data_IF_628072753323
#
_entry.id   IF_628072753323
#
_cell.length_a   1.000
_cell.length_b   1.000
_cell.length_c   1.000
_cell.angle_alpha   90.00
_cell.angle_beta   90.00
_cell.angle_gamma   90.00
#
_symmetry.space_group_name_H-M   'P 1'
#
loop_
_entity.id
_entity.type
_entity.pdbx_description
1 polymer ?
#
# COMPACT_ATOMS: atom_id res chain seq x y z
N UNK A 1 -14.55 -14.40 -17.52
CA UNK A 1 -14.35 -12.81 -16.98
C UNK A 1 -12.99 -12.54 -17.34
N UNK A 2 -11.88 -13.56 -16.57
CA UNK A 2 -10.06 -13.54 -16.82
C UNK A 2 -9.82 -14.03 -18.37
N UNK A 3 -9.94 -14.67 -19.16
CA UNK A 3 -9.60 -14.31 -20.67
C UNK A 3 -10.18 -13.05 -21.00
N UNK A 4 -11.03 -12.62 -21.19
CA UNK A 4 -11.01 -11.16 -21.52
C UNK A 4 -9.83 -10.01 -21.19
N UNK A 5 -9.48 -9.84 -20.06
CA UNK A 5 -7.90 -9.18 -19.44
C UNK A 5 -7.13 -9.62 -20.36
N UNK A 6 -6.84 -10.92 -20.74
CA UNK A 6 -5.54 -11.35 -21.21
C UNK A 6 -4.93 -10.59 -22.42
N UNK A 7 -5.99 -10.03 -23.37
CA UNK A 7 -6.22 -9.15 -24.71
C UNK A 7 -6.16 -7.78 -24.36
N UNK A 8 -6.13 -7.24 -23.51
CA UNK A 8 -6.96 -6.25 -22.63
C UNK A 8 -5.44 -5.30 -23.47
N UNK A 9 -4.77 -4.38 -23.76
CA UNK A 9 -3.78 -3.77 -23.66
C UNK A 9 -3.36 -3.07 -22.64
N UNK A 10 -2.49 -3.05 -21.79
CA UNK A 10 -2.08 -2.35 -20.94
C UNK A 10 -2.27 -0.52 -20.51
N UNK A 11 -2.66 -0.02 -19.98
CA UNK A 11 -2.91 1.24 -20.11
C UNK A 11 -1.64 1.45 -19.19
N UNK A 12 -1.34 3.28 -18.94
CA UNK A 12 -0.87 4.13 -18.05
C UNK A 12 0.84 3.78 -18.67
N UNK A 13 1.57 4.77 -18.52
CA UNK A 13 3.38 5.54 -18.64
C UNK A 13 3.92 4.84 -17.41
N UNK A 14 5.27 4.45 -17.78
CA UNK A 14 6.25 4.18 -17.07
C UNK A 14 7.06 5.42 -17.07
N UNK A 15 7.14 5.59 -15.98
CA UNK A 15 7.87 7.12 -15.92
C UNK A 15 9.60 7.15 -15.19
N UNK A 16 10.27 8.05 -16.21
CA UNK A 16 11.71 7.87 -15.51
C UNK A 16 11.73 8.08 -14.08
N UNK A 17 12.29 7.47 -12.75
CA UNK A 17 12.56 8.15 -11.74
C UNK A 17 12.98 9.18 -11.01
N UNK A 18 12.53 10.60 -11.45
CA UNK A 18 12.82 11.34 -11.39
C UNK A 18 11.93 11.68 -9.71
N UNK A 19 12.81 11.68 -8.83
CA UNK A 19 12.46 12.24 -7.68
C UNK A 19 12.82 14.12 -6.95
N UNK A 20 12.03 14.21 -5.95
CA UNK A 20 12.20 15.99 -5.46
C UNK A 20 13.66 16.17 -4.41
N UNK A 21 14.36 16.97 -4.31
CA UNK A 21 15.29 17.07 -3.02
C UNK A 21 14.00 17.68 -1.96
N UNK A 22 14.02 16.87 -1.01
CA UNK A 22 13.71 16.96 0.22
C UNK A 22 14.02 17.72 1.47
N UNK A 23 13.84 18.85 1.71
CA UNK A 23 14.03 18.97 3.22
C UNK A 23 13.30 18.61 4.65
N UNK A 24 14.11 18.64 5.35
CA UNK A 24 13.59 18.39 6.43
C UNK A 24 12.47 18.44 6.76
N UNK A 25 11.70 17.48 7.10
CA UNK A 25 10.06 16.84 7.43
C UNK A 25 9.55 17.92 6.36
N UNK A 26 9.53 17.30 5.20
CA UNK A 26 9.11 17.13 3.85
C UNK A 26 9.22 15.35 3.37
N UNK A 27 7.92 15.18 3.23
CA UNK A 27 7.53 13.44 2.54
C UNK A 27 7.18 14.25 1.11
N UNK A 28 7.47 12.93 0.35
CA UNK A 28 7.78 12.78 -1.44
C UNK A 28 6.60 11.26 -1.02
N UNK A 29 5.42 11.27 -1.47
CA UNK A 29 4.86 10.23 -2.26
C UNK A 29 4.80 9.74 -3.65
N UNK A 30 5.24 8.73 -4.13
CA UNK A 30 4.88 8.51 -5.44
C UNK A 30 3.91 6.58 -5.92
N UNK A 31 3.06 6.93 -5.88
CA UNK A 31 2.22 5.53 -6.23
C UNK A 31 2.86 5.02 -7.17
N UNK A 32 3.24 3.48 -7.57
CA UNK A 32 4.01 2.61 -8.05
C UNK A 32 2.56 2.28 -8.78
N UNK A 33 1.69 2.11 -8.34
CA UNK A 33 0.25 1.19 -8.69
C UNK A 33 0.16 0.12 -7.90
N UNK A 34 -1.45 -0.30 -7.95
CA UNK A 34 -1.95 -1.15 -6.74
C UNK A 34 -1.73 -0.64 -5.25
N UNK A 35 -1.26 -1.67 -4.71
CA UNK A 35 -0.98 -0.96 -3.19
C UNK A 35 0.60 -0.89 -3.03
N UNK A 36 1.46 -0.64 -3.95
CA UNK A 36 2.56 -0.64 -4.02
C UNK A 36 3.30 1.25 -3.99
N UNK A 37 3.91 2.02 -2.57
CA UNK A 37 4.40 2.84 -2.99
C UNK A 37 5.90 3.05 -2.63
N UNK A 38 6.56 4.22 -2.97
CA UNK A 38 7.59 4.64 -2.44
C UNK A 38 7.44 6.07 -1.93
N UNK A 39 7.51 5.76 -0.59
CA UNK A 39 7.49 6.90 0.38
C UNK A 39 9.29 7.39 0.52
N UNK A 40 9.77 9.01 0.71
CA UNK A 40 10.53 9.43 0.49
C UNK A 40 10.68 10.60 1.64
N UNK A 41 11.76 10.50 2.25
CA UNK A 41 11.96 11.66 3.33
C UNK A 41 13.62 12.04 2.74
N UNK A 42 14.19 13.03 3.00
CA UNK A 42 15.43 13.44 2.85
C UNK A 42 16.46 13.04 3.20
N UNK A 43 16.22 11.88 3.85
CA UNK A 43 17.60 10.63 4.41
C UNK A 43 17.24 9.56 4.80
N UNK A 44 15.85 9.02 4.01
CA UNK A 44 14.78 7.75 3.80
C UNK A 44 14.25 7.46 2.97
N UNK A 45 14.21 6.20 2.08
CA UNK A 45 13.33 6.52 1.28
C UNK A 45 12.86 4.25 1.78
N UNK A 46 11.36 4.63 1.80
CA UNK A 46 10.96 3.52 1.98
C UNK A 46 9.63 2.83 1.10
N UNK A 47 9.88 1.45 0.74
CA UNK A 47 9.15 1.17 0.10
C UNK A 47 7.96 0.31 0.68
N UNK A 48 6.91 0.19 0.11
CA UNK A 48 5.86 -0.40 0.99
C UNK A 48 4.82 -1.69 -0.51
N UNK A 49 5.22 -2.45 0.36
CA UNK A 49 4.47 -3.93 -1.00
C UNK A 49 5.18 -3.56 -2.34
N UNK A 50 6.10 -3.55 -2.57
CA UNK A 50 6.33 -3.43 -3.86
C UNK A 50 6.27 -4.36 -4.83
N UNK A 51 5.01 -4.10 -5.83
CA UNK A 51 4.55 -5.14 -6.98
C UNK A 51 5.04 -4.55 -8.30
N UNK A 52 6.10 -4.93 -9.04
CA UNK A 52 6.21 -4.57 -9.98
C UNK A 52 6.00 -5.64 -11.03
N UNK A 53 5.04 -6.90 -10.91
CA UNK A 53 4.38 -7.65 -11.39
C UNK A 53 3.98 -7.45 -13.21
N UNK A 54 3.58 -8.00 -14.24
CA UNK A 54 3.16 -7.66 -15.20
C UNK A 54 1.82 -8.76 -15.10
N UNK A 55 2.36 -9.92 -14.44
CA UNK A 55 1.36 -11.23 -14.31
C UNK A 55 1.61 -11.57 -12.87
N UNK A 56 0.28 -12.28 -12.05
CA UNK A 56 0.04 -12.72 -10.98
C UNK A 56 -0.70 -13.93 -11.18
N UNK A 57 -0.07 -15.26 -11.63
CA UNK A 57 -0.39 -16.08 -12.28
C UNK A 57 -0.58 -16.36 -13.48
N UNK A 58 -2.45 -16.07 -13.87
CA UNK A 58 -2.91 -15.85 -14.55
C UNK A 58 -3.71 -14.56 -14.73
N UNK A 59 -3.33 -13.53 -13.37
CA UNK A 59 -4.20 -12.55 -13.44
C UNK A 59 -3.19 -10.84 -14.07
N UNK A 60 -3.66 -10.47 -15.30
CA UNK A 60 -2.54 -9.68 -15.80
C UNK A 60 -2.82 -8.20 -15.21
N UNK A 61 -1.65 -7.43 -14.92
CA UNK A 61 -1.54 -6.27 -14.82
C UNK A 61 -2.30 -5.56 -16.00
N UNK A 62 -3.30 -4.59 -15.58
CA UNK A 62 -3.81 -3.89 -16.68
C UNK A 62 -3.33 -2.31 -17.00
N UNK A 63 -2.76 -1.57 -15.58
CA UNK A 63 -1.90 -0.52 -15.67
C UNK A 63 -0.61 -0.61 -15.34
N UNK A 64 0.07 -0.38 -16.12
CA UNK A 64 1.98 -0.29 -15.84
C UNK A 64 1.63 0.43 -14.46
N UNK A 65 2.93 0.00 -14.41
CA UNK A 65 3.75 0.36 -12.95
C UNK A 65 4.30 1.61 -13.48
N UNK A 66 4.22 2.73 -12.63
CA UNK A 66 4.29 3.85 -12.88
C UNK A 66 5.81 4.20 -12.98
N UNK A 67 6.93 3.22 -12.20
CA UNK A 67 8.21 3.38 -12.37
C UNK A 67 8.63 2.19 -13.23
N UNK A 68 9.76 2.32 -13.21
CA UNK A 68 10.56 0.96 -13.67
C UNK A 68 11.55 0.85 -12.18
N UNK A 69 11.59 -0.73 -11.87
CA UNK A 69 12.36 -1.11 -10.44
C UNK A 69 13.71 -0.56 -10.90
N UNK A 70 14.88 -0.85 -11.78
CA UNK A 70 15.50 0.04 -11.95
C UNK A 70 16.22 1.45 -11.58
N UNK A 71 15.29 2.59 -11.83
CA UNK A 71 15.05 3.82 -11.64
C UNK A 71 14.81 4.28 -9.81
N UNK A 72 14.41 3.47 -8.97
CA UNK A 72 14.44 3.08 -7.81
C UNK A 72 15.74 3.68 -6.94
N UNK A 73 15.37 4.64 -6.23
CA UNK A 73 16.53 4.91 -5.36
C UNK A 73 16.86 3.87 -4.43
N UNK A 74 18.02 3.91 -4.05
CA UNK A 74 18.74 3.19 -2.55
C UNK A 74 17.26 3.35 -1.75
N UNK A 75 17.19 2.13 -1.70
CA UNK A 75 15.97 1.54 -0.54
C UNK A 75 16.85 1.01 0.85
N UNK A 76 15.73 1.79 1.76
CA UNK A 76 16.45 1.79 3.30
C UNK A 76 15.82 0.77 4.10
N UNK A 77 14.23 0.67 3.75
CA UNK A 77 13.30 -0.30 4.73
C UNK A 77 12.13 -0.47 3.28
N UNK A 78 11.85 -1.92 3.52
CA UNK A 78 10.59 -2.74 2.99
C UNK A 78 9.87 -2.74 4.08
N UNK A 79 8.22 -2.41 3.82
CA UNK A 79 7.53 -2.57 4.33
C UNK A 79 6.08 -3.80 3.95
N UNK A 80 6.01 -4.54 4.17
CA UNK A 80 5.40 -5.78 3.73
C UNK A 80 3.48 -6.50 4.75
N UNK A 81 2.84 -5.68 4.07
CA UNK A 81 1.66 -5.68 5.14
C UNK A 81 1.05 -7.46 4.94
N UNK A 82 1.15 -7.80 4.24
CA UNK A 82 0.82 -9.72 4.46
C UNK A 82 1.58 -10.06 3.25
N UNK A 83 0.69 -11.55 3.08
CA UNK A 83 1.86 -12.48 2.47
C UNK A 83 0.84 -12.95 0.68
N UNK A 84 0.02 -12.09 0.58
CA UNK A 84 -0.52 -12.30 -0.86
C UNK A 84 0.02 -12.06 -1.90
N UNK A 85 -0.08 -12.61 -2.72
CA UNK A 85 1.20 -12.76 -4.29
C UNK A 85 1.02 -11.15 -4.71
N UNK A 86 -0.10 -10.25 -4.66
CA UNK A 86 -0.38 -8.78 -5.31
C UNK A 86 0.52 -8.12 -4.25
N UNK A 87 0.93 -8.04 -3.05
CA UNK A 87 1.70 -7.33 -2.01
C UNK A 87 2.91 -7.56 -1.72
N UNK A 88 3.21 -9.29 -1.57
CA UNK A 88 4.77 -9.99 -1.27
C UNK A 88 5.05 -10.38 -2.50
N UNK A 89 5.45 -9.45 -3.51
CA UNK A 89 5.96 -10.20 -5.15
C UNK A 89 7.75 -10.42 -4.47
N UNK A 90 7.81 -11.92 -4.40
CA UNK A 90 9.18 -12.40 -4.55
C UNK A 90 9.63 -11.97 -5.88
N UNK A 91 9.54 -12.14 -6.99
CA UNK A 91 10.53 -11.86 -8.47
C UNK A 91 10.63 -10.20 -8.14
N UNK A 92 10.02 -9.44 -7.72
CA UNK A 92 9.81 -8.19 -7.34
C UNK A 92 10.93 -7.79 -6.51
N UNK A 93 10.99 -7.88 -5.18
CA UNK A 93 12.09 -8.20 -3.82
C UNK A 93 13.23 -8.67 -4.29
N UNK A 94 13.75 -9.78 -5.21
CA UNK A 94 15.33 -10.32 -5.71
C UNK A 94 15.24 -9.14 -6.50
N UNK A 95 14.47 -8.22 -7.11
CA UNK A 95 15.65 -7.31 -7.95
C UNK A 95 15.58 -6.32 -7.50
N UNK A 96 15.14 -5.89 -6.00
CA UNK A 96 15.90 -5.08 -5.70
C UNK A 96 17.41 -4.85 -4.59
N UNK A 97 18.00 -4.08 -5.09
CA UNK A 97 19.22 -3.91 -4.65
C UNK A 97 19.48 -3.87 -3.44
N UNK A 98 19.96 -4.94 -2.79
CA UNK A 98 20.14 -4.90 -1.03
C UNK A 98 19.57 -3.80 -0.13
N UNK A 99 17.88 -4.29 -0.43
CA UNK A 99 17.16 -3.54 1.10
C UNK A 99 17.65 -4.00 2.29
N UNK A 100 18.20 -2.65 3.17
CA UNK A 100 18.78 -3.12 4.26
C UNK A 100 17.82 -3.78 5.06
N UNK A 101 16.76 -3.12 5.81
CA UNK A 101 15.70 -3.59 6.15
C UNK A 101 14.69 -4.28 5.88
N UNK A 102 13.68 -5.31 6.24
CA UNK A 102 12.74 -5.87 5.51
C UNK A 102 11.78 -5.70 7.24
N UNK A 103 10.68 -5.17 7.09
CA UNK A 103 9.51 -4.94 8.04
C UNK A 103 8.45 -6.29 7.83
N UNK A 104 8.06 -6.58 8.36
CA UNK A 104 6.71 -7.52 7.86
C UNK A 104 5.78 -8.41 9.27
N UNK A 105 4.90 -8.53 9.03
CA UNK A 105 4.36 -9.08 10.02
C UNK A 105 4.51 -10.90 10.79
N UNK A 106 4.24 -10.87 11.75
CA UNK A 106 4.83 -12.12 12.20
C UNK A 106 4.18 -13.52 11.39
N UNK A 107 4.95 -14.27 11.38
CA UNK A 107 4.88 -16.00 10.49
C UNK A 107 5.30 -15.50 8.80
N UNK A 108 5.81 -14.25 8.49
CA UNK A 108 5.58 -14.20 6.59
C UNK A 108 7.50 -14.36 6.67
N UNK A 109 8.47 -14.10 7.49
CA UNK A 109 10.03 -13.71 7.62
C UNK A 109 10.47 -14.95 7.35
N UNK A 110 9.55 -15.82 7.36
CA UNK A 110 10.59 -17.49 6.68
C UNK A 110 10.34 -17.05 4.40
N UNK A 111 9.12 -16.38 4.22
CA UNK A 111 8.87 -16.10 2.91
C UNK A 111 9.99 -15.25 2.58
N UNK A 112 10.83 -14.43 3.35
CA UNK A 112 11.99 -13.33 3.05
C UNK A 112 13.48 -13.75 2.99
N UNK A 113 13.90 -15.32 3.79
CA UNK A 113 15.46 -15.15 3.74
C UNK A 113 16.04 -15.37 2.53
N UNK A 114 15.62 -16.03 1.40
CA UNK A 114 16.65 -15.81 0.38
C UNK A 114 16.43 -14.31 -0.54
N UNK A 115 15.45 -13.21 -0.42
CA UNK A 115 15.68 -11.64 -0.66
C UNK A 115 16.29 -10.73 -0.70
N UNK A 116 17.30 -10.49 0.32
CA UNK A 116 18.62 -10.37 0.22
C UNK A 116 18.53 -8.95 1.31
N UNK A 117 17.53 -9.42 2.09
CA UNK A 117 17.54 -8.20 3.02
C UNK A 117 18.93 -8.27 3.90
N UNK A 118 19.10 -7.29 4.62
CA UNK A 118 20.19 -7.24 5.57
C UNK A 118 19.74 -7.47 6.82
N UNK A 119 18.49 -7.00 7.13
CA UNK A 119 17.74 -7.32 8.54
C UNK A 119 16.47 -7.51 8.07
N UNK A 120 15.83 -8.56 8.89
CA UNK A 120 14.08 -8.74 8.95
C UNK A 120 13.81 -8.82 10.15
N UNK A 121 12.54 -8.12 10.39
CA UNK A 121 11.93 -7.77 11.43
C UNK A 121 9.99 -8.29 11.51
N UNK A 122 9.99 -9.07 12.12
CA UNK A 122 8.49 -9.63 12.20
C UNK A 122 7.67 -8.77 13.49
N UNK A 123 6.95 -8.13 13.26
CA UNK A 123 5.85 -7.31 14.09
C UNK A 123 4.64 -8.37 14.38
N UNK A 124 3.76 -7.83 15.33
CA UNK A 124 2.29 -8.40 15.38
C UNK A 124 1.84 -7.27 16.30
N UNK A 125 0.32 -7.42 16.02
CA UNK A 125 -0.48 -6.22 16.13
C UNK A 125 0.36 -5.14 17.34
N UNK A 126 -0.03 -3.31 17.19
CA UNK A 126 0.58 -2.69 18.04
C UNK A 126 2.07 -2.77 18.36
N UNK A 127 3.04 -3.75 17.92
CA UNK A 127 4.12 -3.71 17.88
C UNK A 127 4.78 -2.70 17.01
N UNK A 128 6.20 -2.03 17.36
CA UNK A 128 6.99 -1.04 16.57
C UNK A 128 8.43 -1.36 17.30
N UNK A 129 8.75 -0.74 15.38
CA UNK A 129 10.31 -1.10 15.14
C UNK A 129 10.70 0.05 15.07
N UNK A 130 11.83 0.52 15.46
CA UNK A 130 12.22 2.28 15.76
C UNK A 130 13.88 1.74 15.48
N UNK A 131 14.81 2.54 14.33
CA UNK A 131 16.02 2.78 14.24
C UNK A 131 16.08 4.36 13.88
N UNK A 132 17.32 4.69 14.11
CA UNK A 132 17.27 6.11 14.23
C UNK A 132 16.16 6.74 14.76
N UNK A 133 16.12 7.94 13.50
CA UNK A 133 14.68 8.63 14.46
C UNK A 133 13.57 8.20 13.61
N UNK A 134 13.72 7.38 12.91
CA UNK A 134 12.14 6.96 12.36
C UNK A 134 11.68 5.34 13.28
N UNK A 135 10.48 5.70 13.04
CA UNK A 135 9.68 4.36 13.85
C UNK A 135 8.44 3.84 13.01
N UNK A 136 8.35 2.36 12.92
CA UNK A 136 7.42 1.83 12.16
C UNK A 136 6.53 1.10 13.94
N UNK A 137 4.94 1.56 13.12
CA UNK A 137 4.21 0.67 14.14
C UNK A 137 3.30 -0.26 13.34
N UNK A 138 2.64 -1.42 13.77
CA UNK A 138 2.30 -2.78 12.94
C UNK A 138 0.81 -2.71 13.25
N UNK A 139 -0.05 -2.11 12.56
CA UNK A 139 -1.03 -1.82 13.26
C UNK A 139 -2.26 -3.12 12.66
N UNK A 140 -3.48 -3.37 13.45
CA UNK A 140 -4.27 -4.58 12.90
C UNK A 140 -4.99 -3.40 11.51
N UNK A 141 -5.66 -4.71 11.14
CA UNK A 141 -6.51 -4.95 9.92
C UNK A 141 -7.85 -5.75 9.84
N UNK A 142 -8.52 -5.94 9.79
CA UNK A 142 -9.91 -7.19 8.85
C UNK A 142 -9.76 -7.75 7.65
N UNK A 143 -8.72 -8.87 7.74
CA UNK A 143 -8.52 -9.26 6.71
C UNK A 143 -7.82 -10.45 6.99
N UNK A 144 -6.96 -11.61 6.05
CA UNK A 144 -6.26 -12.81 6.20
C UNK A 144 -4.86 -12.75 5.59
N UNK A 145 -3.94 -13.48 6.08
CA UNK A 145 -2.42 -13.14 5.67
C UNK A 145 -1.93 -14.81 5.23
N UNK A 146 -2.94 -15.72 4.61
CA UNK A 146 -2.40 -16.81 4.34
C UNK A 146 -1.93 -16.79 2.64
N UNK A 147 -1.04 -17.00 2.63
CA UNK A 147 -0.14 -17.05 1.13
C UNK A 147 -0.78 -18.45 0.14
N UNK A 148 -1.34 -19.73 0.88
CA UNK A 148 -1.72 -21.37 0.55
C UNK A 148 -2.70 -21.40 1.66
N UNK A 149 -3.48 -22.41 1.10
CA UNK A 149 -4.60 -23.07 2.36
C UNK A 149 -3.99 -23.66 3.49
N UNK A 150 -2.35 -23.65 3.63
CA UNK A 150 -1.72 -23.82 4.41
C UNK A 150 -1.17 -23.56 5.89
N UNK A 151 -0.66 -22.34 5.03
CA UNK A 151 -0.09 -21.38 6.00
C UNK A 151 -1.17 -19.88 6.40
N UNK A 152 -2.18 -20.47 7.01
CA UNK A 152 -3.08 -19.30 8.11
C UNK A 152 -2.48 -18.57 8.93
N UNK A 153 -1.68 -19.23 9.67
CA UNK A 153 -0.96 -18.63 10.70
C UNK A 153 -0.35 -17.03 10.68
N UNK A 154 0.07 -16.99 9.13
CA UNK A 154 0.80 -15.22 8.93
C UNK A 154 -0.19 -14.25 8.99
N UNK A 155 0.62 -13.47 9.79
CA UNK A 155 0.20 -12.13 10.37
C UNK A 155 -0.14 -11.13 8.97
N UNK A 156 -0.80 -10.31 8.78
CA UNK A 156 -1.51 -9.01 8.27
C UNK A 156 -1.87 -8.12 9.08
N UNK A 157 -1.91 -6.83 8.03
CA UNK A 157 -2.10 -5.53 9.00
C UNK A 157 -1.68 -4.56 8.19
N UNK A 158 -1.83 -3.22 8.74
CA UNK A 158 -1.24 -2.01 8.60
C UNK A 158 0.30 -1.39 8.90
N UNK A 159 0.50 -0.54 8.18
CA UNK A 159 1.65 0.00 9.08
C UNK A 159 1.52 1.81 8.92
N UNK A 160 1.70 2.06 10.61
CA UNK A 160 2.17 3.59 10.53
C UNK A 160 3.41 3.61 10.60
N UNK A 161 4.34 4.56 9.34
CA UNK A 161 5.32 5.09 9.67
C UNK A 161 5.67 6.86 10.20
N UNK A 162 6.60 6.86 10.77
CA UNK A 162 6.55 7.84 11.69
C UNK A 162 7.99 8.83 11.52
N UNK A 163 8.10 9.75 10.81
CA UNK A 163 9.75 10.01 10.76
C UNK A 163 9.65 11.83 10.44
N UNK A 164 10.07 12.18 11.11
CA UNK A 164 10.66 13.77 11.18
C UNK A 164 9.33 14.83 11.75
N UNK A 165 8.64 14.47 12.32
CA UNK A 165 7.05 14.63 12.63
C UNK A 165 6.21 14.39 11.96
N UNK A 166 6.51 13.83 10.75
CA UNK A 166 5.33 13.23 10.10
C UNK A 166 4.42 11.92 10.06
N UNK A 167 3.79 11.49 9.53
CA UNK A 167 3.00 10.06 10.00
C UNK A 167 1.87 9.90 8.71
N UNK A 168 2.59 8.65 8.45
CA UNK A 168 1.99 8.12 7.26
C UNK A 168 1.02 6.93 7.75
N UNK A 169 -0.38 6.18 7.33
CA UNK A 169 -0.97 5.44 7.73
C UNK A 169 -0.69 4.39 6.15
N UNK A 170 0.01 3.55 5.96
CA UNK A 170 -0.95 2.11 4.60
C UNK A 170 -1.44 1.32 5.32
N UNK A 171 -2.76 1.14 4.64
CA UNK A 171 -3.60 0.13 5.59
C UNK A 171 -3.90 -1.31 5.15
N UNK A 172 -2.37 -1.31 4.28
CA UNK A 172 -2.84 -2.86 3.43
C UNK A 172 -3.51 -3.02 3.34
N UNK A 173 -4.50 -3.97 2.81
CA UNK A 173 -6.10 -4.99 2.68
C UNK A 173 -6.80 -4.58 4.07
N UNK A 174 -7.80 -4.55 3.91
CA UNK A 174 -8.63 -4.46 4.90
C UNK A 174 -10.15 -4.00 4.21
N UNK A 175 -10.83 -4.89 5.12
CA UNK A 175 -12.51 -4.51 5.47
C UNK A 175 -12.75 -3.21 6.40
N UNK A 176 -13.85 -2.37 6.08
CA UNK A 176 -13.78 -1.68 7.44
C UNK A 176 -14.17 -2.17 8.51
N UNK A 177 -13.27 -2.01 9.46
CA UNK A 177 -13.74 -2.19 11.39
C UNK A 177 -13.74 -0.89 12.24
N UNK A 178 -14.17 -0.90 13.22
CA UNK A 178 -13.89 0.09 14.41
C UNK A 178 -12.35 0.11 14.67
N UNK A 179 -11.50 -0.58 14.40
CA UNK A 179 -9.93 -0.45 14.78
C UNK A 179 -9.53 0.98 14.18
N UNK A 180 -10.09 1.16 12.70
CA UNK A 180 -9.55 2.75 12.18
C UNK A 180 -9.79 4.22 13.44
N UNK A 181 -10.60 3.67 14.05
CA UNK A 181 -11.11 4.05 15.56
C UNK A 181 -9.48 4.62 16.38
N UNK A 182 -9.28 3.83 16.60
CA UNK A 182 -8.23 2.73 17.68
C UNK A 182 -6.87 3.57 17.39
N UNK A 183 -6.82 2.98 15.86
CA UNK A 183 -5.53 3.50 14.81
C UNK A 183 -5.67 5.20 14.90
N UNK A 184 -6.33 5.89 14.53
CA UNK A 184 -6.67 7.80 14.55
C UNK A 184 -6.51 8.02 15.63
N UNK A 185 -6.60 7.21 17.11
CA UNK A 185 -6.55 7.68 18.66
C UNK A 185 -5.00 7.85 19.02
N UNK A 186 -4.82 6.66 18.55
CA UNK A 186 -3.17 5.79 19.13
C UNK A 186 -2.00 6.65 18.30
N UNK A 187 -1.84 6.82 16.94
CA UNK A 187 -1.12 7.21 16.07
C UNK A 187 -0.86 8.47 15.16
N UNK A 188 -2.51 9.03 15.15
CA UNK A 188 -2.68 10.22 14.79
C UNK A 188 -1.95 10.13 13.20
N UNK A 189 -2.39 9.70 12.43
CA UNK A 189 -1.32 9.60 11.06
C UNK A 189 -2.17 10.86 10.34
N UNK A 190 -0.89 11.51 9.36
CA UNK A 190 -1.47 12.67 9.18
C UNK A 190 -2.24 12.55 7.38
N UNK A 191 -1.81 11.19 6.65
CA UNK A 191 -1.65 10.98 5.41
C UNK A 191 -2.03 9.21 5.50
N UNK A 192 -3.55 8.96 5.40
CA UNK A 192 -4.15 7.48 5.00
C UNK A 192 -3.64 6.73 3.66
N UNK A 193 -3.04 6.25 3.02
CA UNK A 193 -3.72 5.27 2.41
C UNK A 193 -4.55 4.34 2.36
N UNK A 194 -5.85 4.09 1.80
CA UNK A 194 -6.62 2.82 1.98
C UNK A 194 -6.73 2.86 0.82
N UNK A 195 -6.94 1.17 0.79
CA UNK A 195 -7.72 0.44 -0.34
C UNK A 195 -9.27 1.18 -1.12
N UNK A 196 -9.52 1.09 -2.04
CA UNK A 196 -10.64 1.11 -2.81
C UNK A 196 -11.47 0.25 -3.34
N UNK A 197 -10.60 -0.57 -3.71
CA UNK A 197 -11.00 -2.01 -4.56
C UNK A 197 -11.43 -3.18 -4.08
N UNK A 198 -11.56 -3.97 -5.24
CA UNK A 198 -11.76 -5.62 -4.69
C UNK A 198 -13.30 -5.77 -3.88
N UNK A 199 -14.35 -5.22 -4.12
CA UNK A 199 -15.74 -5.34 -2.97
C UNK A 199 -16.55 -6.05 -3.71
N UNK A 200 -16.77 -5.91 -4.99
CA UNK A 200 -17.80 -7.10 -5.18
C UNK A 200 -17.42 -8.51 -5.58
N UNK A 201 -17.98 -9.27 -5.60
CA UNK A 201 -19.76 -9.22 -4.56
C UNK A 201 -19.40 -8.45 -3.34
N UNK A 202 -21.22 -8.30 -2.95
CA UNK A 202 -20.64 -8.12 -1.63
C UNK A 202 -20.22 -8.79 -0.44
N UNK A 203 -20.13 -10.32 -0.56
CA UNK A 203 -18.89 -10.75 -0.08
C UNK A 203 -17.41 -10.69 0.35
N UNK A 204 -17.18 -10.16 -0.36
CA UNK A 204 -15.62 -9.72 -0.52
C UNK A 204 -15.68 -7.90 0.37
N UNK A 205 -16.68 -7.79 0.75
CA UNK A 205 -16.51 -6.41 1.73
C UNK A 205 -16.50 -6.99 3.12
N UNK A 206 -16.68 -8.07 3.44
CA UNK A 206 -16.00 -8.81 4.64
C UNK A 206 -14.43 -8.62 4.76
N UNK A 207 -13.48 -8.37 3.38
CA UNK A 207 -12.09 -8.54 3.37
C UNK A 207 -11.38 -7.25 2.70
N UNK A 208 -12.68 -6.58 2.16
CA UNK A 208 -11.83 -5.82 1.36
C UNK A 208 -12.91 -4.17 1.63
N UNK A 209 -12.89 -3.18 1.64
CA UNK A 209 -13.38 -2.04 1.55
C UNK A 209 -13.84 -1.15 0.49
N UNK A 210 -15.02 -0.86 0.50
CA UNK A 210 -15.42 0.14 -1.09
C UNK A 210 -15.34 1.21 -0.81
N UNK A 211 -15.23 2.46 -1.56
CA UNK A 211 -14.95 3.17 -1.79
C UNK A 211 -15.82 4.65 -0.18
N UNK A 212 -17.29 3.99 -0.28
CA UNK A 212 -18.03 4.64 1.12
C UNK A 212 -17.44 3.97 2.11
N UNK A 213 -17.27 3.09 2.85
CA UNK A 213 -16.42 2.73 3.81
C UNK A 213 -15.35 2.93 3.89
N UNK A 214 -14.16 2.90 2.81
CA UNK A 214 -13.23 3.76 3.08
C UNK A 214 -13.12 5.51 3.25
N UNK A 215 -13.97 6.09 2.85
CA UNK A 215 -14.16 7.35 3.28
C UNK A 215 -14.52 7.28 5.18
N UNK A 216 -15.32 6.56 5.38
CA UNK A 216 -15.71 6.49 7.02
C UNK A 216 -14.19 5.89 7.95
N UNK A 217 -13.45 4.81 6.79
CA UNK A 217 -11.77 4.55 7.64
C UNK A 217 -11.28 5.77 7.95
N UNK A 218 -11.42 6.58 6.73
CA UNK A 218 -10.46 7.65 6.63
C UNK A 218 -11.16 9.11 7.48
N UNK A 219 -12.35 9.30 8.05
CA UNK A 219 -13.16 9.97 8.97
C UNK A 219 -12.59 9.41 10.61
N UNK A 220 -12.47 8.31 10.59
CA UNK A 220 -12.16 7.32 12.23
C UNK A 220 -10.63 7.67 12.49
N UNK A 221 -10.15 7.13 10.84
CA UNK A 221 -8.72 7.95 11.09
C UNK A 221 -7.96 9.30 12.00
N UNK A 222 -9.33 10.50 11.74
CA UNK A 222 -9.15 11.81 11.53
C UNK A 222 -7.76 12.36 10.57
N UNK A 223 -7.62 11.50 9.58
CA UNK A 223 -6.33 12.06 8.88
C UNK A 223 -6.62 13.75 8.14
N UNK A 224 -5.60 14.00 7.78
CA UNK A 224 -5.83 15.41 6.90
C UNK A 224 -5.79 14.95 5.92
N UNK A 225 -4.90 13.72 4.86
CA UNK A 225 -5.47 13.60 3.67
C UNK A 225 -5.70 12.09 3.25
N UNK A 226 -6.09 12.20 2.69
CA UNK A 226 -6.70 10.50 1.90
C UNK A 226 -6.16 10.51 0.41
N UNK A 227 -5.27 9.01 0.14
CA UNK A 227 -4.89 8.51 -0.92
C UNK A 227 -5.31 7.21 -0.75
N UNK A 228 -5.81 6.89 -2.39
CA UNK A 228 -6.68 5.98 -2.40
C UNK A 228 -5.73 4.98 -3.29
N UNK A 229 -5.78 3.88 -2.68
CA UNK A 229 -4.69 2.59 -3.12
C UNK A 229 -5.50 1.60 -3.71
N UNK A 230 -5.32 0.39 -4.42
CA UNK A 230 -5.73 -1.01 -4.60
C UNK A 230 -6.78 -0.79 -5.28
N UNK A 231 -6.76 -0.56 -6.44
CA UNK A 231 -7.86 -0.48 -7.72
C UNK A 231 -6.85 -0.57 -8.86
N UNK A 232 -7.65 -0.23 -10.10
CA UNK A 232 -7.34 0.46 -11.20
C UNK A 232 -5.99 -0.78 -12.08
N UNK A 233 -5.38 -1.89 -11.21
CA UNK A 233 -3.81 -2.13 -11.72
C UNK A 233 -4.53 -3.98 -12.01
N UNK A 234 -5.16 -4.40 -11.21
CA UNK A 234 -5.49 -5.48 -11.45
C UNK A 234 -6.89 -6.00 -11.33
N UNK A 235 -7.21 -7.07 -12.08
CA UNK A 235 -9.09 -7.27 -11.72
C UNK A 235 -8.74 -7.85 -10.83
N UNK A 236 -8.87 -7.83 -9.49
CA UNK A 236 -9.03 -8.88 -8.53
C UNK A 236 -10.66 -9.28 -8.35
N UNK A 237 -11.89 -8.40 -8.58
CA UNK A 237 -13.21 -8.77 -8.53
C UNK A 237 -14.50 -8.16 -9.55
N UNK A 238 -15.39 -7.92 -9.59
CA UNK A 238 -16.20 -7.55 -10.64
C UNK A 238 -16.80 -6.33 -10.93
N UNK A 239 -16.42 -5.37 -9.96
CA UNK A 239 -16.24 -3.75 -10.36
C UNK A 239 -15.37 -3.62 -11.32
N UNK A 240 -15.90 -2.49 -12.28
CA UNK A 240 -14.96 -1.74 -13.31
C UNK A 240 -13.90 -0.90 -12.83
N UNK A 241 -13.02 -1.03 -13.17
CA UNK A 241 -11.49 -0.46 -12.93
C UNK A 241 -11.07 0.65 -12.47
N UNK A 242 -12.58 1.59 -13.23
CA UNK A 242 -12.70 2.74 -12.99
C UNK A 242 -13.85 3.22 -12.77
N UNK A 243 -13.93 2.43 -11.60
CA UNK A 243 -15.56 2.47 -10.94
C UNK A 243 -14.91 3.15 -9.49
N UNK A 244 -14.04 2.98 -9.12
CA UNK A 244 -13.85 2.98 -7.21
C UNK A 244 -13.11 4.37 -7.26
N UNK A 245 -12.10 4.82 -7.76
CA UNK A 245 -11.90 6.21 -7.84
C UNK A 245 -13.12 7.36 -8.35
N UNK A 246 -14.01 6.89 -9.16
CA UNK A 246 -15.17 8.14 -9.99
C UNK A 246 -16.16 7.81 -8.48
N UNK A 247 -16.56 6.54 -8.20
CA UNK A 247 -17.30 6.30 -6.96
C UNK A 247 -17.12 7.63 -5.46
N UNK A 248 -15.76 7.33 -5.02
CA UNK A 248 -14.67 8.05 -4.20
C UNK A 248 -15.44 9.88 -4.24
N UNK A 249 -14.76 9.84 -5.87
CA UNK A 249 -14.76 11.75 -6.07
C UNK A 249 -16.82 12.18 -6.02
N UNK A 250 -17.56 11.00 -5.93
CA UNK A 250 -18.92 11.59 -6.03
C UNK A 250 -19.29 11.70 -4.52
N UNK A 251 -18.28 10.41 -3.70
CA UNK A 251 -18.57 10.96 -1.97
C UNK A 251 -18.09 11.95 -1.85
N UNK A 252 -17.14 11.96 -1.98
CA UNK A 252 -16.18 13.29 -1.20
C UNK A 252 -16.63 14.51 -1.76
N UNK A 253 -17.58 14.83 -2.71
CA UNK A 253 -18.16 16.10 -3.05
C UNK A 253 -19.59 16.57 -2.11
N UNK A 254 -20.31 14.88 -2.49
CA UNK A 254 -21.45 15.18 -1.47
C UNK A 254 -21.23 15.63 -0.06
N UNK A 255 -20.24 14.91 0.63
CA UNK A 255 -19.77 15.30 1.86
C UNK A 255 -18.88 16.37 1.95
N UNK A 256 -18.49 17.41 1.41
CA UNK A 256 -17.24 18.48 1.34
C UNK A 256 -15.88 18.10 2.00
N UNK A 257 -15.32 16.90 1.39
CA UNK A 257 -14.21 16.26 1.47
C UNK A 257 -13.25 16.13 0.90
N UNK A 258 -13.65 16.93 -0.48
CA UNK A 258 -13.05 16.89 -2.17
C UNK A 258 -11.43 17.35 -1.66
N UNK A 259 -11.46 18.28 -1.17
CA UNK A 259 -9.70 19.34 -0.58
C UNK A 259 -9.11 17.85 -0.08
N UNK A 260 -9.54 17.23 1.03
CA UNK A 260 -9.02 15.92 1.73
C UNK A 260 -8.03 14.73 0.70
N UNK A 261 -8.89 14.79 -0.33
CA UNK A 261 -8.11 13.80 -1.46
C UNK A 261 -7.26 14.13 -1.66
N UNK A 262 -6.78 12.90 -2.30
CA UNK A 262 -5.18 13.42 -3.30
C UNK A 262 -4.73 11.85 -4.01
N UNK A 263 -5.45 12.08 -5.14
CA UNK A 263 -5.20 10.96 -6.42
C UNK A 263 -4.21 11.05 -6.67
N UNK A 264 -3.69 10.18 -6.43
CA UNK A 264 -1.74 10.06 -7.13
C UNK A 264 -1.97 9.57 -8.45
N UNK A 265 -0.56 10.64 -9.68
CA UNK A 265 -0.72 9.80 -10.94
C UNK A 265 0.28 8.77 -10.72
N UNK A 266 0.34 7.81 -11.33
CA UNK A 266 1.22 6.50 -11.26
C UNK A 266 2.91 7.54 -11.61
N UNK A 267 3.87 6.60 -10.93
CA UNK A 267 5.58 7.46 -10.92
C UNK A 267 5.84 8.64 -10.91
N UNK A 268 4.31 9.46 -10.48
CA UNK A 268 4.56 11.39 -10.13
C UNK A 268 5.07 11.31 -8.89
N UNK A 269 5.76 11.91 -8.21
CA UNK A 269 5.82 12.01 -6.44
C UNK A 269 5.56 12.98 -6.30
N UNK A 270 4.69 13.13 -5.10
CA UNK A 270 3.80 14.29 -4.96
C UNK A 270 4.80 14.53 -3.33
N UNK A 271 4.89 16.14 -3.31
CA UNK A 271 5.86 16.52 -1.63
C UNK A 271 4.67 17.01 -1.07
N UNK A 272 4.36 16.63 0.33
CA UNK A 272 3.57 16.96 1.39
C UNK A 272 4.40 17.79 2.72
#
# INVERSE_FOLDING_TARGET
MILKGWFTKRTGEQRPGIFPRLRHGQMAITWIGHASFLIQFNDLNVLVDPNFANWLFLLKRLKRSGLHIRDLPPIDLVLLTHAHYDHFHKPTLRKLSHPKIGVMPWGVGDLARDLGFARVVELDWWESFSQREWKVTFTPSAHWGARTLHDQHRGYGGFVLEHQGRKIYHAGDSAYFDGFVEIGKKLAPEIALLPIGAYHPESFRKVHMGPDQAMQAFKDLRAKFFVPMHYGTFKLSFEALDEPPRWLKEIAAQQNMTKHLKFLDEGMPKVF
#
